data_IF_961580933451
#
_entry.id   IF_961580933451
#
_cell.length_a   1.000
_cell.length_b   1.000
_cell.length_c   1.000
_cell.angle_alpha   90.00
_cell.angle_beta   90.00
_cell.angle_gamma   90.00
#
_symmetry.space_group_name_H-M   'P 1'
#
loop_
_entity.id
_entity.type
_entity.pdbx_description
1 polymer ?
#
# COMPACT_ATOMS: atom_id res chain seq x y z
N UNK A 1 -17.59 -23.49 -8.04
CA UNK A 1 -15.65 -23.86 -8.59
C UNK A 1 -15.16 -22.18 -8.37
N UNK A 2 -14.13 -22.12 -7.06
CA UNK A 2 -13.18 -21.16 -6.84
C UNK A 2 -12.81 -20.33 -8.53
N UNK A 3 -13.23 -18.88 -8.77
CA UNK A 3 -12.13 -18.28 -9.37
C UNK A 3 -11.29 -17.09 -9.15
N UNK A 4 -10.23 -17.50 -9.07
CA UNK A 4 -9.19 -16.12 -8.68
C UNK A 4 -10.26 -14.49 -9.69
N UNK A 5 -10.30 -13.65 -9.24
CA UNK A 5 -10.66 -12.34 -10.09
C UNK A 5 -10.27 -11.36 -9.90
N UNK A 6 -9.43 -11.25 -9.11
CA UNK A 6 -8.19 -9.91 -9.38
C UNK A 6 -7.02 -10.13 -8.24
N UNK A 7 -5.45 -9.67 -8.40
CA UNK A 7 -4.57 -9.31 -7.30
C UNK A 7 -5.28 -8.51 -6.28
N UNK A 8 -4.96 -9.38 -5.14
CA UNK A 8 -5.81 -8.28 -3.72
C UNK A 8 -4.36 -7.18 -3.28
N UNK A 9 -2.98 -7.43 -3.37
CA UNK A 9 -2.18 -6.60 -2.87
C UNK A 9 -0.64 -6.73 -4.15
N UNK A 10 -0.22 -5.42 -4.37
CA UNK A 10 1.16 -5.53 -4.25
C UNK A 10 2.39 -5.20 -3.26
N UNK A 11 3.50 -5.27 -2.93
CA UNK A 11 3.93 -5.11 -2.39
C UNK A 11 5.13 -3.98 -3.32
N UNK A 12 5.37 -3.04 -2.42
CA UNK A 12 6.09 -1.92 -3.76
C UNK A 12 7.53 -1.84 -2.74
N UNK A 13 8.53 -1.69 -2.37
CA UNK A 13 9.23 -1.34 -1.80
C UNK A 13 10.01 0.40 -1.55
N UNK A 14 10.10 0.83 -0.84
CA UNK A 14 10.39 2.37 -0.73
C UNK A 14 11.38 2.40 0.08
N UNK A 15 11.89 3.79 -0.35
CA UNK A 15 12.95 4.00 0.85
C UNK A 15 12.64 5.10 1.84
N UNK A 16 11.56 5.52 1.96
CA UNK A 16 11.02 6.02 3.21
C UNK A 16 9.08 5.98 2.86
N UNK A 17 8.27 5.36 4.11
CA UNK A 17 7.17 5.03 3.83
C UNK A 17 6.26 6.75 4.18
N UNK A 18 6.86 7.25 4.99
CA UNK A 18 5.70 8.79 4.99
C UNK A 18 5.66 9.25 3.44
N UNK A 19 7.13 9.78 2.79
CA UNK A 19 7.71 10.45 1.29
C UNK A 19 6.37 9.33 0.74
N UNK A 20 6.61 8.16 1.03
CA UNK A 20 5.48 7.44 -0.58
C UNK A 20 3.77 7.42 -0.08
N UNK A 21 3.76 7.53 0.76
CA UNK A 21 2.26 8.13 1.46
C UNK A 21 1.95 9.65 1.02
N UNK A 22 2.80 10.54 1.33
CA UNK A 22 2.43 11.81 0.49
C UNK A 22 2.47 11.69 -0.84
N UNK A 23 3.27 10.68 -1.71
CA UNK A 23 3.23 11.09 -2.84
C UNK A 23 1.79 10.29 -3.38
N UNK A 24 1.55 8.96 -2.95
CA UNK A 24 0.22 7.97 -3.73
C UNK A 24 -0.68 9.47 -3.14
N UNK A 25 -1.29 9.19 -2.15
CA UNK A 25 -1.73 10.26 -1.48
C UNK A 25 -2.12 11.74 -1.86
N UNK A 26 -1.17 12.73 -1.78
CA UNK A 26 -1.17 13.97 -2.47
C UNK A 26 -1.09 14.20 -3.78
N UNK A 27 -0.16 12.91 -4.51
CA UNK A 27 -0.08 13.48 -6.01
C UNK A 27 -0.81 12.62 -7.26
N UNK A 28 -1.01 11.36 -6.52
CA UNK A 28 -2.03 10.31 -7.32
C UNK A 28 -3.00 10.12 -6.95
N UNK A 29 -3.61 11.11 -5.69
CA UNK A 29 -4.78 10.33 -5.39
C UNK A 29 -5.66 9.36 -4.86
N UNK A 30 -4.27 8.50 -4.45
CA UNK A 30 -4.57 7.62 -3.24
C UNK A 30 -5.47 7.35 -2.64
N UNK A 31 -6.29 6.50 -1.91
CA UNK A 31 -6.43 6.32 -0.47
C UNK A 31 -5.52 5.97 0.46
N UNK A 32 -5.47 6.18 1.34
CA UNK A 32 -4.51 5.29 2.55
C UNK A 32 -5.69 4.78 3.40
N UNK A 33 -5.58 3.43 3.26
CA UNK A 33 -6.33 2.12 3.52
C UNK A 33 -6.09 1.61 4.70
N UNK A 34 -4.81 1.27 5.02
CA UNK A 34 -4.07 1.24 6.32
C UNK A 34 -3.17 1.80 6.43
N UNK A 35 -2.68 2.20 7.60
CA UNK A 35 -1.23 2.53 8.53
C UNK A 35 -1.27 2.15 9.87
N UNK A 36 -1.05 0.72 10.13
CA UNK A 36 -0.80 0.65 11.30
C UNK A 36 0.55 -0.24 11.85
N UNK A 37 1.00 -0.51 13.35
CA UNK A 37 1.87 -1.10 13.70
C UNK A 37 1.94 -2.74 13.12
N UNK A 38 2.71 -3.03 12.61
CA UNK A 38 3.06 -4.59 11.92
C UNK A 38 4.27 -5.15 12.67
N UNK A 39 4.33 -6.65 12.72
CA UNK A 39 5.26 -7.64 13.59
C UNK A 39 6.87 -6.83 13.68
N UNK A 40 7.47 -7.04 14.82
CA UNK A 40 9.27 -6.85 14.90
C UNK A 40 9.28 -5.16 15.12
N UNK A 41 8.04 -4.78 15.32
CA UNK A 41 8.59 -3.38 15.10
C UNK A 41 8.37 -2.56 13.91
N UNK A 42 8.16 -3.25 12.75
CA UNK A 42 7.36 -2.84 11.20
C UNK A 42 6.64 -2.09 11.18
N UNK A 43 5.95 -1.30 10.17
CA UNK A 43 4.62 -0.76 10.13
C UNK A 43 4.14 -1.24 8.90
N UNK A 44 3.08 -1.36 9.14
CA UNK A 44 2.42 -1.99 7.87
C UNK A 44 1.37 -0.62 6.81
N UNK A 45 1.57 -0.33 5.71
CA UNK A 45 1.24 0.61 4.84
C UNK A 45 0.92 0.10 3.89
N UNK A 46 -0.64 0.39 3.66
CA UNK A 46 -1.43 0.20 2.61
C UNK A 46 -1.85 1.66 1.75
N UNK A 47 -1.82 1.61 0.29
CA UNK A 47 -2.75 2.61 -0.28
C UNK A 47 -3.00 1.97 -1.72
N UNK A 48 -4.49 2.71 -1.92
CA UNK A 48 -5.43 2.30 -2.76
C UNK A 48 -5.94 3.39 -4.01
N UNK A 49 -6.15 2.84 -5.55
CA UNK A 49 -7.19 3.69 -6.43
C UNK A 49 -8.11 3.99 -6.06
N UNK A 50 -8.75 5.16 -6.16
CA UNK A 50 -10.15 5.59 -5.75
C UNK A 50 -11.41 4.25 -6.88
N UNK A 51 -10.84 4.39 -7.80
CA UNK A 51 -11.55 3.30 -8.72
C UNK A 51 -11.69 1.96 -8.33
N UNK A 52 -10.71 1.42 -7.10
CA UNK A 52 -10.56 -0.06 -7.10
C UNK A 52 -9.31 -0.71 -7.38
N UNK A 53 -8.86 -1.70 -7.49
CA UNK A 53 -8.17 -2.94 -8.00
C UNK A 53 -7.01 -3.23 -6.56
N UNK A 54 -6.00 -3.46 -7.31
CA UNK A 54 -5.29 -3.79 -6.35
C UNK A 54 -4.35 -3.15 -5.54
N UNK A 55 -4.66 -3.22 -3.75
CA UNK A 55 -3.67 -1.90 -2.98
C UNK A 55 -1.91 -2.48 -3.10
N UNK A 56 -1.81 -1.19 -2.81
CA UNK A 56 -0.36 -1.30 -2.78
C UNK A 56 0.15 -1.03 -1.40
N UNK A 57 0.82 -1.86 -0.97
CA UNK A 57 1.49 -2.42 0.47
C UNK A 57 2.89 -1.66 -0.01
N UNK A 58 3.45 -0.49 0.93
CA UNK A 58 4.72 0.31 1.04
C UNK A 58 5.39 -0.40 1.97
N UNK A 59 6.55 -1.25 1.57
CA UNK A 59 7.32 -1.56 2.51
C UNK A 59 8.68 -1.04 2.00
N UNK A 60 9.31 -0.68 4.07
CA UNK A 60 10.78 -0.73 3.76
C UNK A 60 11.62 -1.01 2.17
N UNK A 61 12.57 -0.54 1.91
CA UNK A 61 13.28 -1.37 0.81
C UNK A 61 14.70 -2.17 1.30
N UNK A 62 14.89 -2.50 2.67
CA UNK A 62 16.35 -2.67 3.59
C UNK A 62 15.93 -4.41 3.14
#
# INVERSE_FOLDING_TARGET
>A
MSRITQVGRVMVPVGDQDAAIAFYTGTLDFELVADVPFGDGERWVEVAPPAGGAALALVPSR
#
